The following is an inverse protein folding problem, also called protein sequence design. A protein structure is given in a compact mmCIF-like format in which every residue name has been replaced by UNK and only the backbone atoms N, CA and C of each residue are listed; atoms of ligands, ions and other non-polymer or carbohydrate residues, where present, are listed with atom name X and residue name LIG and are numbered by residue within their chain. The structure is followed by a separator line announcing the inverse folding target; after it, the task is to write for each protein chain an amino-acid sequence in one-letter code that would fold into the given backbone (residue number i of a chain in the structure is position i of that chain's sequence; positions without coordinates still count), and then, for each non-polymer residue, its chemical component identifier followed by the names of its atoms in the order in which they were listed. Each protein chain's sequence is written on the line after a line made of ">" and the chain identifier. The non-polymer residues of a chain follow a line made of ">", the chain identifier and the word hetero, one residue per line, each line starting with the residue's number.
data_IF_372197985678
#
_entry.id   IF_372197985678
#
_cell.length_a   1.000
_cell.length_b   1.000
_cell.length_c   1.000
_cell.angle_alpha   90.00
_cell.angle_beta   90.00
_cell.angle_gamma   90.00
#
_symmetry.space_group_name_H-M   'P 1'
#
loop_
_entity.id
_entity.type
_entity.pdbx_description
1 polymer ?
#
# COMPACT_ATOMS: atom_id res chain seq x y z
N UNK A 1 -53.78 -17.82 17.60
CA UNK A 1 -53.71 -17.42 17.21
C UNK A 1 -52.93 -16.08 16.81
N UNK A 2 -52.11 -15.92 16.16
CA UNK A 2 -50.69 -14.96 16.25
C UNK A 2 -51.48 -13.86 14.92
N UNK A 3 -51.99 -12.93 14.86
CA UNK A 3 -52.36 -11.45 14.09
C UNK A 3 -50.98 -11.52 13.57
N UNK A 4 -50.28 -11.61 12.68
CA UNK A 4 -49.19 -10.79 12.15
C UNK A 4 -49.67 -9.34 11.34
N UNK A 5 -49.86 -8.51 12.41
CA UNK A 5 -49.60 -7.10 11.45
C UNK A 5 -49.35 -6.66 10.55
N UNK A 6 -48.65 -6.58 9.74
CA UNK A 6 -48.12 -6.46 8.40
C UNK A 6 -48.32 -4.79 8.15
N UNK A 7 -47.53 -4.02 9.73
CA UNK A 7 -47.66 -2.78 9.10
C UNK A 7 -47.26 -2.29 7.92
N UNK A 8 -47.78 -1.26 6.51
CA UNK A 8 -47.56 -1.19 5.37
C UNK A 8 -46.87 0.00 5.60
N UNK A 9 -45.15 0.02 5.24
CA UNK A 9 -44.44 1.13 4.85
C UNK A 9 -44.85 2.50 4.97
N UNK A 10 -46.16 2.73 4.01
CA UNK A 10 -46.35 4.09 4.57
C UNK A 10 -47.02 4.56 6.19
N UNK A 11 -47.72 3.49 7.00
CA UNK A 11 -47.97 3.88 7.95
C UNK A 11 -46.45 4.25 8.72
N UNK A 12 -45.58 3.12 9.22
CA UNK A 12 -44.34 3.85 9.32
C UNK A 12 -43.99 4.99 9.07
N UNK A 13 -43.97 5.42 7.54
CA UNK A 13 -43.74 6.90 7.45
C UNK A 13 -44.38 7.83 7.79
N UNK A 14 -45.99 7.51 7.93
CA UNK A 14 -46.46 8.51 8.80
C UNK A 14 -46.39 8.84 10.44
N UNK A 15 -46.10 7.81 11.17
CA UNK A 15 -45.94 7.86 12.28
C UNK A 15 -44.53 8.61 12.95
N UNK A 16 -43.32 7.63 11.82
CA UNK A 16 -42.32 9.00 11.77
C UNK A 16 -42.26 10.09 11.56
N UNK A 17 -43.22 10.63 10.53
CA UNK A 17 -43.01 12.30 10.42
C UNK A 17 -44.25 12.77 11.61
N UNK A 18 -45.17 12.04 12.04
CA UNK A 18 -45.73 12.84 13.23
C UNK A 18 -44.65 12.48 14.52
N UNK A 19 -43.82 11.94 14.72
CA UNK A 19 -42.98 12.30 15.71
C UNK A 19 -42.23 13.10 15.48
N UNK A 20 -41.44 13.47 14.37
CA UNK A 20 -40.59 14.21 13.95
C UNK A 20 -41.20 15.72 13.95
N UNK A 21 -42.42 15.74 13.64
CA UNK A 21 -43.24 16.92 14.00
C UNK A 21 -43.61 17.52 15.53
N UNK A 22 -43.78 16.37 16.36
CA UNK A 22 -43.62 16.56 17.63
C UNK A 22 -42.15 16.94 18.53
N UNK A 23 -40.99 16.01 18.21
CA UNK A 23 -39.89 16.57 18.64
C UNK A 23 -39.28 17.48 18.34
N UNK A 24 -39.51 17.70 17.16
CA UNK A 24 -38.83 19.58 16.36
C UNK A 24 -39.65 20.52 16.63
N UNK A 25 -41.21 19.97 17.23
CA UNK A 25 -41.91 21.33 17.25
C UNK A 25 -42.57 22.13 16.16
N UNK A 26 -42.65 21.26 14.96
CA UNK A 26 -42.69 21.93 13.54
C UNK A 26 -43.52 21.74 13.27
N UNK A 27 -44.37 22.85 12.15
CA UNK A 27 -45.49 22.81 11.21
C UNK A 27 -45.17 21.56 10.33
N UNK A 28 -46.34 20.43 9.26
CA UNK A 28 -46.13 20.07 8.40
C UNK A 28 -45.55 20.70 6.93
N UNK A 29 -45.83 21.91 6.78
CA UNK A 29 -45.22 22.58 6.31
C UNK A 29 -43.58 22.93 5.96
N UNK A 30 -43.31 22.79 7.53
CA UNK A 30 -41.62 23.11 7.72
C UNK A 30 -41.46 21.49 7.74
N UNK A 31 -41.92 20.58 7.83
CA UNK A 31 -41.22 19.44 7.97
C UNK A 31 -41.09 18.96 6.36
N UNK A 32 -41.99 19.62 5.39
CA UNK A 32 -42.57 19.43 3.32
C UNK A 32 -40.57 20.18 2.94
N UNK A 33 -40.73 21.10 3.41
CA UNK A 33 -39.26 22.14 3.30
C UNK A 33 -38.29 21.49 4.01
N UNK A 34 -37.99 21.14 4.81
CA UNK A 34 -36.77 20.17 5.67
C UNK A 34 -36.92 19.17 4.74
N UNK A 35 -37.81 18.29 4.45
CA UNK A 35 -37.43 16.79 3.78
C UNK A 35 -37.05 17.01 2.32
N UNK A 36 -37.52 18.55 1.79
CA UNK A 36 -36.66 18.74 0.48
C UNK A 36 -35.52 19.62 0.46
N UNK A 37 -35.21 19.96 1.64
CA UNK A 37 -33.94 20.61 1.79
C UNK A 37 -32.76 19.07 1.91
N UNK A 38 -33.15 18.51 2.36
CA UNK A 38 -32.48 16.54 2.81
C UNK A 38 -32.33 15.80 1.67
N UNK A 39 -33.75 16.34 0.66
CA UNK A 39 -33.55 15.40 -0.45
C UNK A 39 -32.25 16.18 -1.83
N UNK A 40 -32.35 17.52 -1.61
CA UNK A 40 -31.57 18.11 -2.31
C UNK A 40 -30.05 17.83 -2.05
N UNK A 41 -29.59 17.89 -0.64
CA UNK A 41 -28.75 16.91 -0.22
C UNK A 41 -28.09 15.77 -1.15
N UNK A 42 -27.47 15.38 -1.73
CA UNK A 42 -26.88 14.46 -2.73
C UNK A 42 -26.47 13.38 -1.94
N UNK A 43 -27.79 12.03 -1.48
CA UNK A 43 -27.27 11.02 -0.40
C UNK A 43 -25.80 10.57 -0.97
N UNK A 44 -24.70 10.63 -0.15
CA UNK A 44 -23.32 10.03 -0.46
C UNK A 44 -23.67 8.74 -0.97
N UNK A 45 -23.14 8.25 -2.13
CA UNK A 45 -23.25 7.57 -2.80
C UNK A 45 -22.77 6.56 -2.20
N UNK A 46 -23.00 5.47 -1.03
CA UNK A 46 -22.53 4.43 -0.20
C UNK A 46 -21.51 3.21 -0.99
N UNK A 47 -22.50 2.86 -2.55
CA UNK A 47 -21.85 2.37 -3.56
C UNK A 47 -20.36 2.94 -4.25
N UNK A 48 -20.39 4.18 -4.13
CA UNK A 48 -19.49 5.23 -4.71
C UNK A 48 -18.26 4.96 -3.68
N UNK A 49 -18.25 5.37 -2.82
CA UNK A 49 -17.21 5.51 -1.56
C UNK A 49 -16.83 3.78 -1.31
N UNK A 50 -17.69 3.06 -1.49
CA UNK A 50 -17.10 1.88 -1.78
C UNK A 50 -16.32 1.10 -3.05
N UNK A 51 -16.72 1.40 -4.05
CA UNK A 51 -15.95 1.61 -5.24
C UNK A 51 -14.56 2.40 -5.04
N UNK A 52 -14.95 3.57 -4.51
CA UNK A 52 -13.46 4.12 -4.28
C UNK A 52 -12.76 3.41 -3.92
N UNK A 53 -12.91 2.73 -2.49
CA UNK A 53 -11.50 2.70 -1.13
C UNK A 53 -11.57 1.02 -1.95
N UNK A 54 -12.44 0.39 -2.98
CA UNK A 54 -11.61 -1.12 -3.15
C UNK A 54 -11.07 -0.62 -4.52
N UNK A 55 -11.12 0.01 -5.58
CA UNK A 55 -10.80 0.63 -6.45
C UNK A 55 -8.99 1.57 -5.61
N UNK A 56 -8.81 1.62 -4.70
CA UNK A 56 -7.61 2.41 -4.41
C UNK A 56 -6.81 1.05 -3.27
N UNK A 57 -7.61 0.10 -2.76
CA UNK A 57 -6.78 -1.22 -2.23
C UNK A 57 -6.34 -2.25 -3.66
N UNK A 58 -6.79 -2.23 -4.29
CA UNK A 58 -6.62 -2.64 -5.67
C UNK A 58 -5.48 -2.46 -6.20
N UNK A 59 -5.02 -0.45 -6.74
CA UNK A 59 -4.11 -0.24 -6.89
C UNK A 59 -3.13 -0.04 -6.06
N UNK A 60 -3.08 -0.20 -4.76
CA UNK A 60 -1.79 -0.42 -3.65
C UNK A 60 -1.53 -1.78 -3.50
N UNK A 61 -2.09 -2.43 -3.43
CA UNK A 61 -2.10 -4.05 -4.23
C UNK A 61 -1.18 -4.21 -5.49
N UNK A 62 -1.76 -3.91 -6.30
CA UNK A 62 -1.00 -4.31 -8.01
C UNK A 62 0.49 -3.21 -7.55
N UNK A 63 0.46 -2.25 -7.16
CA UNK A 63 1.74 -1.56 -7.06
C UNK A 63 3.22 -1.99 -5.92
N UNK A 64 2.35 -2.80 -5.20
CA UNK A 64 3.10 -3.60 -4.04
C UNK A 64 3.88 -4.51 -4.73
N UNK A 65 3.15 -5.26 -5.03
CA UNK A 65 3.20 -6.56 -6.46
C UNK A 65 4.29 -6.08 -7.54
N UNK A 66 3.86 -4.96 -8.03
CA UNK A 66 5.01 -4.06 -8.99
C UNK A 66 6.38 -3.93 -8.73
N UNK A 67 6.79 -3.66 -7.38
CA UNK A 67 7.94 -3.05 -6.82
C UNK A 67 8.50 -4.48 -6.69
N UNK A 68 7.82 -5.79 -6.07
CA UNK A 68 8.50 -7.05 -5.77
C UNK A 68 8.69 -7.60 -6.78
N UNK A 69 7.95 -7.61 -7.94
CA UNK A 69 8.33 -8.48 -9.04
C UNK A 69 9.68 -7.18 -9.73
N UNK A 70 9.90 -5.73 -10.27
CA UNK A 70 10.97 -5.22 -10.12
C UNK A 70 11.63 -5.56 -9.67
N UNK A 71 11.90 -5.54 -8.18
CA UNK A 71 13.09 -5.77 -7.18
C UNK A 71 13.40 -7.71 -7.44
N UNK A 72 12.89 -8.32 -7.58
CA UNK A 72 13.13 -9.62 -7.91
C UNK A 72 14.01 -9.73 -9.40
N UNK A 73 13.37 -8.86 -10.47
CA UNK A 73 13.84 -8.89 -12.00
C UNK A 73 15.30 -8.60 -11.22
N UNK A 74 15.19 -7.10 -11.35
CA UNK A 74 16.91 -7.12 -10.91
C UNK A 74 18.01 -7.30 -10.00
N UNK A 75 17.41 -7.98 -9.01
CA UNK A 75 18.16 -8.90 -8.08
C UNK A 75 18.54 -9.83 -9.17
N UNK A 76 18.12 -10.86 -10.00
CA UNK A 76 18.26 -12.18 -10.55
C UNK A 76 18.99 -11.52 -11.98
N UNK A 77 19.04 -10.19 -12.40
CA UNK A 77 19.75 -9.62 -13.51
C UNK A 77 21.53 -9.34 -12.81
N UNK A 78 21.33 -8.85 -11.97
CA UNK A 78 22.98 -8.44 -10.70
C UNK A 78 23.31 -9.97 -10.27
N UNK A 79 22.75 -11.07 -10.07
CA UNK A 79 23.17 -12.29 -9.44
C UNK A 79 23.79 -12.74 -10.77
N UNK A 80 23.18 -12.95 -12.34
CA UNK A 80 23.65 -13.19 -13.55
C UNK A 80 24.88 -12.84 -13.36
N UNK A 81 25.12 -11.19 -13.38
CA UNK A 81 26.20 -10.44 -13.92
C UNK A 81 27.85 -11.09 -12.96
N UNK A 82 27.14 -10.84 -11.44
CA UNK A 82 28.01 -11.79 -10.17
C UNK A 82 28.55 -12.67 -10.97
N UNK A 83 27.62 -14.10 -11.15
CA UNK A 83 27.67 -15.13 -11.42
C UNK A 83 29.04 -15.17 -12.77
N UNK A 84 28.95 -14.68 -13.66
CA UNK A 84 29.87 -14.22 -15.12
C UNK A 84 31.21 -13.45 -14.69
N UNK A 85 30.86 -12.71 -13.53
CA UNK A 85 32.45 -11.89 -13.41
C UNK A 85 32.90 -12.71 -12.34
N UNK A 86 32.54 -13.51 -11.72
CA UNK A 86 33.30 -14.41 -10.39
C UNK A 86 33.76 -15.40 -11.55
N UNK A 87 33.49 -16.27 -12.27
CA UNK A 87 33.94 -17.06 -13.20
C UNK A 87 35.01 -16.17 -13.62
N UNK A 88 34.29 -15.06 -14.66
CA UNK A 88 36.08 -14.86 -15.53
C UNK A 88 36.89 -14.13 -14.82
N UNK A 89 36.97 -13.27 -13.90
CA UNK A 89 37.99 -12.97 -13.03
C UNK A 89 38.93 -13.92 -12.23
N UNK A 90 38.12 -15.14 -11.90
CA UNK A 90 39.03 -16.02 -11.46
C UNK A 90 39.38 -17.08 -11.99
N UNK A 91 39.41 -16.94 -13.48
CA UNK A 91 40.25 -17.60 -14.18
C UNK A 91 40.87 -16.93 -15.00
N UNK A 92 40.62 -15.89 -15.02
CA UNK A 92 41.99 -14.72 -16.00
C UNK A 92 43.07 -13.85 -14.67
N UNK A 93 42.75 -14.20 -13.43
CA UNK A 93 43.88 -13.12 -12.79
C UNK A 93 44.64 -13.17 -12.54
N UNK A 94 45.66 -14.23 -13.48
CA UNK A 94 47.47 -14.39 -13.49
C UNK A 94 47.33 -13.92 -14.70
N UNK A 95 46.74 -13.50 -15.79
CA UNK A 95 47.13 -13.68 -17.40
C UNK A 95 46.97 -11.76 -17.48
N UNK A 96 45.62 -11.40 -16.81
CA UNK A 96 45.87 -9.95 -17.12
C UNK A 96 44.99 -8.73 -15.48
N UNK A 97 46.24 -8.88 -14.76
CA UNK A 97 45.77 -8.39 -14.05
C UNK A 97 45.37 -6.59 -13.57
N UNK A 98 44.84 -6.09 -14.63
CA UNK A 98 45.03 -5.08 -15.26
C UNK A 98 43.11 -5.05 -15.45
N UNK A 99 42.79 -6.31 -15.43
CA UNK A 99 40.93 -6.67 -15.30
C UNK A 99 40.40 -6.80 -14.18
N UNK A 100 41.12 -6.64 -13.02
CA UNK A 100 40.93 -6.37 -11.27
C UNK A 100 40.45 -5.33 -11.57
N UNK A 101 40.64 -4.71 -11.52
CA UNK A 101 39.92 -2.79 -11.24
C UNK A 101 38.90 -2.82 -11.55
N UNK A 102 38.12 -2.74 -12.47
CA UNK A 102 36.80 -2.33 -13.26
C UNK A 102 36.19 -3.87 -12.94
N UNK A 103 36.86 -4.92 -12.46
CA UNK A 103 35.93 -6.15 -12.46
C UNK A 103 35.52 -5.82 -10.69
N UNK A 104 36.00 -5.37 -9.73
CA UNK A 104 35.92 -5.10 -8.49
C UNK A 104 35.05 -4.30 -8.31
N UNK A 105 35.00 -3.18 -8.93
CA UNK A 105 34.17 -2.04 -9.66
C UNK A 105 32.47 -2.39 -9.55
N UNK A 106 32.64 -3.29 -10.61
CA UNK A 106 31.60 -3.91 -11.04
C UNK A 106 30.76 -4.79 -9.82
N UNK A 107 31.32 -5.64 -9.58
CA UNK A 107 30.77 -6.69 -7.90
C UNK A 107 30.13 -5.73 -7.37
N UNK A 108 31.26 -4.44 -6.48
CA UNK A 108 30.67 -4.05 -5.47
C UNK A 108 29.48 -3.01 -5.98
N UNK A 109 29.27 -2.15 -7.19
CA UNK A 109 28.49 -2.00 -7.53
C UNK A 109 27.22 -2.26 -7.81
N UNK A 110 27.32 -3.95 -8.21
CA UNK A 110 25.94 -4.89 -8.12
C UNK A 110 25.29 -5.37 -6.64
N UNK A 111 26.82 -5.90 -5.85
CA UNK A 111 26.35 -5.80 -4.70
C UNK A 111 25.33 -4.82 -3.85
N UNK A 112 26.15 -3.40 -4.33
CA UNK A 112 24.90 -2.70 -3.45
C UNK A 112 23.34 -2.62 -4.30
N UNK A 113 23.90 -2.33 -5.67
CA UNK A 113 22.27 -2.66 -6.18
C UNK A 113 21.50 -3.66 -5.85
N UNK A 114 21.53 -4.64 -5.53
CA UNK A 114 20.86 -6.08 -4.90
C UNK A 114 20.54 -5.37 -3.32
N UNK A 115 21.26 -5.14 -2.46
CA UNK A 115 20.83 -4.91 -1.20
C UNK A 115 19.90 -3.80 -0.94
N UNK A 116 19.74 -2.56 -1.74
CA UNK A 116 18.72 -1.80 -2.30
C UNK A 116 17.65 -2.61 -2.44
N UNK A 117 17.59 -3.50 -3.66
CA UNK A 117 16.34 -4.15 -3.99
C UNK A 117 15.83 -5.06 -3.20
N UNK A 118 16.86 -5.89 -1.97
CA UNK A 118 16.44 -6.92 -1.33
C UNK A 118 16.02 -5.57 -0.04
N UNK A 119 16.07 -4.90 0.47
CA UNK A 119 15.51 -3.52 1.22
C UNK A 119 14.03 -2.94 0.61
N UNK A 120 13.96 -2.84 -0.63
CA UNK A 120 12.86 -2.77 -1.40
C UNK A 120 11.64 -3.82 -1.42
N UNK A 121 12.00 -5.43 -0.96
CA UNK A 121 11.05 -6.33 -1.22
C UNK A 121 10.76 -6.64 0.34
N UNK A 122 11.94 -6.24 1.62
CA UNK A 122 11.42 -6.58 2.93
C UNK A 122 9.74 -5.92 3.57
N UNK A 123 9.39 -7.07 3.83
CA UNK A 123 8.43 -6.99 4.87
C UNK A 123 8.34 -5.63 5.81
N UNK A 124 7.61 -4.58 5.74
CA UNK A 124 7.78 -4.14 6.58
C UNK A 124 6.44 -4.64 8.09
N UNK A 125 7.55 -4.83 9.04
CA UNK A 125 6.96 -5.24 10.69
C UNK A 125 6.81 -3.84 11.82
N UNK A 126 6.86 -2.70 10.73
CA UNK A 126 7.21 -1.25 11.21
C UNK A 126 6.20 -0.74 12.40
N UNK A 127 6.72 -1.06 13.62
CA UNK A 127 6.12 -0.40 14.98
C UNK A 127 6.26 1.11 14.90
N UNK A 128 6.47 1.96 14.02
CA UNK A 128 7.01 3.52 13.91
C UNK A 128 5.78 4.05 13.15
N UNK A 129 5.35 3.24 12.11
CA UNK A 129 4.43 4.62 11.16
C UNK A 129 2.84 4.36 11.46
N UNK A 130 2.54 3.28 11.61
CA UNK A 130 1.18 3.09 11.22
C UNK A 130 0.77 3.23 12.99
N UNK A 131 -0.60 4.34 12.88
CA UNK A 131 -1.74 4.27 13.59
C UNK A 131 -1.72 3.27 14.96
N UNK A 132 -1.39 3.36 15.85
CA UNK A 132 -1.25 2.13 17.40
C UNK A 132 -2.82 1.58 17.53
N UNK A 133 -3.56 2.08 16.79
CA UNK A 133 -5.23 1.79 16.69
C UNK A 133 -5.50 1.33 15.55
N UNK A 134 -4.57 1.08 14.32
CA UNK A 134 -5.05 0.38 13.12
C UNK A 134 -5.20 -0.93 12.89
N UNK A 135 -6.73 -1.17 13.44
CA UNK A 135 -6.99 -3.12 13.60
C UNK A 135 -6.99 -3.69 12.43
N UNK A 136 -6.78 -3.03 11.02
CA UNK A 136 -6.69 -3.64 9.58
C UNK A 136 -5.15 -4.09 9.47
N UNK A 137 -4.18 -3.39 9.81
CA UNK A 137 -2.91 -3.68 9.47
C UNK A 137 -2.32 -4.67 10.97
N UNK A 138 -2.05 -5.87 10.60
CA UNK A 138 -1.64 -7.40 10.98
C UNK A 138 -0.21 -6.87 11.99
N UNK A 139 0.20 -6.60 11.60
CA UNK A 139 1.24 -5.81 13.01
C UNK A 139 0.69 -5.06 13.93
N UNK A 140 -0.65 -4.69 13.94
CA UNK A 140 -1.29 -4.25 15.30
C UNK A 140 -2.03 -5.33 16.09
N UNK A 141 -3.04 -6.14 15.50
CA UNK A 141 -3.84 -7.10 15.59
C UNK A 141 -2.90 -8.37 16.35
N UNK A 142 -1.93 -8.99 15.65
CA UNK A 142 -1.13 -10.19 16.19
C UNK A 142 -1.04 -10.11 17.25
N UNK A 143 -0.82 -9.19 18.04
CA UNK A 143 -0.74 -8.82 19.43
C UNK A 143 -1.99 -8.75 20.65
N UNK A 144 -3.19 -8.60 19.69
CA UNK A 144 -4.46 -8.50 20.34
C UNK A 144 -4.91 -10.04 21.05
N UNK A 145 -5.57 -9.89 22.18
CA UNK A 145 -6.44 -11.11 22.30
C UNK A 145 -7.33 -11.52 21.40
N UNK A 146 -7.58 -12.64 20.60
CA UNK A 146 -9.00 -12.65 19.82
C UNK A 146 -10.33 -11.79 20.50
N UNK A 147 -10.69 -11.90 21.43
CA UNK A 147 -12.20 -11.21 22.43
C UNK A 147 -11.62 -9.96 21.87
N UNK A 148 -10.30 -9.05 22.23
CA UNK A 148 -10.33 -7.73 21.78
C UNK A 148 -10.05 -7.44 20.46
N UNK A 149 -9.91 -8.22 19.84
CA UNK A 149 -10.01 -7.81 18.25
C UNK A 149 -11.39 -8.18 17.44
N UNK A 150 -12.44 -9.06 18.16
CA UNK A 150 -13.40 -9.32 17.96
C UNK A 150 -14.20 -7.48 18.42
N UNK A 151 -14.23 -7.76 20.27
CA UNK A 151 -15.01 -6.28 20.43
C UNK A 151 -14.65 -5.45 19.48
N UNK A 152 -13.37 -4.80 19.57
CA UNK A 152 -12.83 -3.79 18.51
C UNK A 152 -13.37 -3.34 17.23
N UNK A 153 -13.62 -4.93 16.46
CA UNK A 153 -13.45 -4.86 14.85
C UNK A 153 -15.81 -4.66 14.97
N UNK A 154 -16.31 -5.18 16.08
CA UNK A 154 -17.62 -5.08 16.17
C UNK A 154 -17.82 -3.68 16.46
N UNK A 155 -17.41 -2.96 17.54
CA UNK A 155 -17.29 -1.74 17.63
C UNK A 155 -16.99 -0.42 16.39
N UNK A 156 -16.08 -0.65 15.64
CA UNK A 156 -15.75 -0.20 14.21
C UNK A 156 -17.30 -0.41 13.04
N UNK A 157 -17.55 -1.72 12.90
CA UNK A 157 -18.56 -1.79 12.38
C UNK A 157 -19.79 -0.81 12.85
N UNK A 158 -19.87 -1.15 13.97
CA UNK A 158 -21.49 -0.53 14.29
C UNK A 158 -21.38 1.33 14.09
N UNK A 159 -20.61 1.59 13.97
CA UNK A 159 -20.24 2.83 13.86
C UNK A 159 -19.65 3.52 12.12
N UNK A 160 -20.82 3.43 11.37
CA UNK A 160 -20.35 3.51 9.90
C UNK A 160 -19.57 4.64 9.37
N UNK A 161 -19.57 5.95 10.31
CA UNK A 161 -18.32 6.89 9.89
C UNK A 161 -17.17 6.37 10.38
N UNK A 162 -16.56 5.45 11.31
CA UNK A 162 -15.63 5.27 11.62
C UNK A 162 -15.07 3.52 11.48
N UNK A 163 -15.95 3.19 10.33
CA UNK A 163 -15.36 2.53 9.18
C UNK A 163 -14.73 2.99 8.30
N UNK A 164 -15.36 3.98 7.39
CA UNK A 164 -14.46 4.38 6.43
C UNK A 164 -13.40 5.44 7.05
N UNK A 165 -13.22 5.94 8.17
CA UNK A 165 -12.17 6.70 8.56
C UNK A 165 -10.97 5.69 8.89
N UNK A 166 -11.68 4.24 9.69
CA UNK A 166 -10.20 3.38 9.73
C UNK A 166 -9.93 2.69 8.50
N UNK A 167 -10.44 2.56 7.20
CA UNK A 167 -9.85 2.43 5.83
C UNK A 167 -9.01 3.61 5.09
N UNK A 168 -9.93 4.44 5.23
CA UNK A 168 -8.81 5.85 5.17
C UNK A 168 -7.67 6.02 5.50
N UNK A 169 -7.47 5.79 6.92
CA UNK A 169 -6.26 6.09 7.70
C UNK A 169 -5.15 4.45 7.69
N UNK A 170 -5.61 3.62 7.05
CA UNK A 170 -5.25 2.34 6.84
C UNK A 170 -4.55 2.30 5.40
N UNK A 171 -5.29 3.24 4.49
CA UNK A 171 -4.72 3.30 2.90
C UNK A 171 -3.57 4.38 2.88
N UNK A 172 -3.68 5.69 3.84
CA UNK A 172 -2.97 6.77 3.51
C UNK A 172 -1.30 5.92 4.14
N UNK A 173 -1.32 5.28 5.18
CA UNK A 173 -0.35 4.54 5.86
C UNK A 173 0.25 3.53 4.94
N UNK A 174 -0.61 2.70 4.43
CA UNK A 174 0.40 1.98 3.19
C UNK A 174 0.51 2.53 1.91
N UNK A 175 0.24 4.01 1.63
CA UNK A 175 0.51 4.48 0.67
C UNK A 175 1.96 5.05 0.69
N UNK A 176 2.05 5.43 2.07
CA UNK A 176 3.55 5.94 2.94
C UNK A 176 4.56 4.88 2.65
N UNK A 177 4.25 3.71 2.82
CA UNK A 177 4.83 2.37 2.73
C UNK A 177 5.42 2.07 1.33
N UNK A 178 4.22 2.03 0.36
CA UNK A 178 4.85 1.73 -1.14
C UNK A 178 5.69 2.53 -1.42
N UNK A 179 5.47 4.11 -1.55
CA UNK A 179 6.31 5.22 -1.52
C UNK A 179 7.90 4.90 -0.91
N UNK A 180 7.82 4.32 0.25
CA UNK A 180 9.33 4.05 0.43
C UNK A 180 10.31 2.98 -0.30
N UNK A 181 9.42 2.22 -0.55
CA UNK A 181 10.04 0.90 -1.26
C UNK A 181 10.04 1.37 -2.44
N UNK A 182 9.05 2.08 -3.22
CA UNK A 182 9.61 2.55 -4.30
C UNK A 182 10.96 3.39 -4.79
N UNK A 183 11.12 4.33 -3.51
CA UNK A 183 12.17 5.07 -3.48
C UNK A 183 13.53 4.05 -3.38
N UNK A 184 13.19 3.07 -2.23
CA UNK A 184 14.27 2.21 -2.48
C UNK A 184 15.22 1.40 -3.67
N UNK A 185 13.66 0.95 -4.16
CA UNK A 185 13.75 0.33 -5.28
C UNK A 185 14.16 1.45 -6.60
N UNK A 186 13.85 2.75 -6.44
CA UNK A 186 14.36 3.41 -7.83
C UNK A 186 15.72 3.65 -7.41
N UNK A 187 16.42 3.86 -6.32
CA UNK A 187 18.07 4.13 -5.84
C UNK A 187 18.66 2.79 -6.05
N UNK A 188 18.24 1.60 -5.98
CA UNK A 188 18.68 0.33 -6.89
C UNK A 188 18.98 0.11 -8.45
N UNK A 189 18.02 0.66 -8.71
CA UNK A 189 18.14 0.64 -10.52
C UNK A 189 19.25 1.77 -10.80
N UNK A 190 18.95 3.23 -10.15
CA UNK A 190 20.03 3.86 -10.23
C UNK A 190 21.80 4.05 -10.45
N UNK A 191 21.65 3.51 -8.81
CA UNK A 191 23.09 2.48 -9.10
C UNK A 191 23.39 1.76 -10.06
N UNK A 192 22.89 0.51 -10.32
CA UNK A 192 22.85 -0.27 -11.40
C UNK A 192 23.10 -0.10 -12.43
N UNK A 193 22.60 1.15 -13.26
CA UNK A 193 22.65 1.79 -14.56
C UNK A 193 23.90 2.66 -14.47
N UNK A 194 23.82 3.50 -13.86
CA UNK A 194 25.39 4.12 -13.59
C UNK A 194 26.36 3.53 -13.01
N UNK A 195 26.76 2.25 -12.00
CA UNK A 195 27.64 1.37 -11.80
C UNK A 195 28.17 0.21 -12.91
N UNK A 196 27.15 -0.01 -13.67
CA UNK A 196 27.43 -0.62 -15.37
C UNK A 196 27.61 0.47 -15.91
N UNK A 197 27.52 1.47 -16.40
CA UNK A 197 28.37 2.34 -17.80
C UNK A 197 29.81 2.61 -16.82
N UNK A 198 29.82 3.06 -15.39
CA UNK A 198 31.22 3.03 -15.08
C UNK A 198 31.80 2.05 -15.41
N UNK A 199 31.65 0.94 -14.98
CA UNK A 199 32.11 -0.67 -15.29
C UNK A 199 32.41 -0.47 -16.91
N UNK A 200 31.90 -0.57 -17.55
CA UNK A 200 31.94 -0.57 -19.27
C UNK A 200 33.22 0.53 -19.48
N UNK A 201 32.86 1.51 -19.08
CA UNK A 201 33.64 2.42 -19.59
C UNK A 201 35.59 1.85 -18.89
N UNK A 202 35.49 1.63 -17.27
CA UNK A 202 36.63 1.70 -17.17
C UNK A 202 37.48 0.07 -17.40
N UNK A 203 36.43 -0.78 -17.84
CA UNK A 203 37.12 -2.10 -19.01
C UNK A 203 37.58 -1.32 -20.34
N UNK A 204 37.05 -0.72 -20.67
CA UNK A 204 37.67 -0.13 -22.37
C UNK A 204 38.75 0.60 -22.09
N UNK A 205 38.93 1.64 -20.95
CA UNK A 205 40.16 3.08 -20.76
C UNK A 205 41.08 1.52 -20.13
N UNK A 206 41.15 0.79 -19.59
CA UNK A 206 42.12 -0.33 -19.16
C UNK A 206 42.51 -1.43 -20.15
N UNK A 207 41.66 -1.83 -20.60
CA UNK A 207 42.33 -2.55 -22.09
C UNK A 207 42.66 -1.91 -23.28
N UNK A 208 42.95 -0.17 -23.34
CA UNK A 208 43.72 0.34 -24.55
C UNK A 208 44.70 0.87 -23.51
N UNK A 209 44.88 1.07 -22.54
CA UNK A 209 46.23 1.41 -21.55
C UNK A 209 47.46 0.43 -21.46
N UNK A 210 47.00 -0.98 -21.53
CA UNK A 210 47.79 -2.25 -21.60
C UNK A 210 47.56 -2.97 -22.68
#
# INVERSE_FOLDING_TARGET
>A
MNENISITQAEIDQEIDKRLMIDLAIDKQELSKLKNKLNKIEPRSEKGIETLFRLLSQNQYTLNTMIDTKSNILISINALILSLVIGTVLSQLDTDPHLIVPSAMLLFTNLTSIYFAVLATRPELTHGARSVNNIMFYGNFHQMTEKDYIDTMTDIMNQGDKVYETIAKDTYYLGKTINCKFLLLRRSFTIFLFGLIASVIAFIFCHIMY
#
